data_IF_387574589659
#
_entry.id   IF_387574589659
#
_cell.length_a   1.000
_cell.length_b   1.000
_cell.length_c   1.000
_cell.angle_alpha   90.00
_cell.angle_beta   90.00
_cell.angle_gamma   90.00
#
_symmetry.space_group_name_H-M   'P 1'
#
loop_
_entity.id
_entity.type
_entity.pdbx_description
1 polymer ?
#
# COMPACT_ATOMS: atom_id res chain seq x y z
N UNK A 1 1.42 -17.74 -27.98
CA UNK A 1 0.67 -17.25 -26.56
C UNK A 1 -0.70 -18.38 -26.93
N UNK A 2 -0.98 -19.24 -26.22
CA UNK A 2 -1.89 -19.52 -25.92
C UNK A 2 -3.44 -18.84 -25.64
N UNK A 3 -4.44 -19.30 -26.25
CA UNK A 3 -5.66 -18.00 -26.07
C UNK A 3 -6.27 -18.12 -24.60
N UNK A 4 -5.97 -19.85 -24.05
CA UNK A 4 -6.11 -19.77 -22.33
C UNK A 4 -5.29 -18.76 -21.65
N UNK A 5 -3.92 -19.01 -22.16
CA UNK A 5 -2.95 -17.97 -21.27
C UNK A 5 -3.59 -16.67 -21.19
N UNK A 6 -3.98 -15.84 -21.87
CA UNK A 6 -4.38 -14.66 -22.05
C UNK A 6 -5.83 -13.99 -21.67
N UNK A 7 -6.46 -15.01 -21.47
CA UNK A 7 -7.94 -15.25 -20.62
C UNK A 7 -7.88 -15.37 -19.41
N UNK A 8 -6.43 -15.75 -18.72
CA UNK A 8 -6.70 -15.58 -17.18
C UNK A 8 -6.14 -14.63 -16.38
N UNK A 9 -4.78 -13.96 -17.89
CA UNK A 9 -4.42 -12.58 -16.88
C UNK A 9 -5.24 -11.63 -17.32
N UNK A 10 -6.45 -11.57 -18.22
CA UNK A 10 -7.37 -10.54 -18.59
C UNK A 10 -8.52 -10.90 -17.40
N UNK A 11 -8.51 -11.69 -16.55
CA UNK A 11 -9.51 -12.29 -15.06
C UNK A 11 -8.47 -11.65 -14.07
N UNK A 12 -7.63 -11.72 -14.37
CA UNK A 12 -6.47 -11.39 -12.82
C UNK A 12 -6.71 -10.28 -12.74
N UNK A 13 -6.71 -9.65 -14.10
CA UNK A 13 -6.43 -8.05 -14.11
C UNK A 13 -8.15 -7.46 -13.84
N UNK A 14 -9.44 -8.34 -14.14
CA UNK A 14 -10.54 -8.08 -13.42
C UNK A 14 -10.99 -7.88 -12.22
N UNK A 15 -10.00 -8.79 -11.43
CA UNK A 15 -9.97 -9.41 -9.92
C UNK A 15 -9.62 -8.37 -9.55
N UNK A 16 -8.08 -7.81 -9.68
CA UNK A 16 -7.52 -6.88 -9.18
C UNK A 16 -8.34 -5.31 -9.25
N UNK A 17 -8.75 -4.97 -10.06
CA UNK A 17 -9.82 -3.80 -10.40
C UNK A 17 -10.79 -4.13 -9.55
N UNK A 18 -11.41 -5.17 -9.41
CA UNK A 18 -13.11 -5.55 -8.11
C UNK A 18 -12.54 -5.31 -7.01
N UNK A 19 -11.28 -5.95 -6.83
CA UNK A 19 -10.88 -5.61 -5.03
C UNK A 19 -10.14 -4.24 -4.89
N UNK A 20 -10.06 -3.21 -5.68
CA UNK A 20 -9.56 -1.52 -5.90
C UNK A 20 -11.01 -0.78 -5.62
N UNK A 21 -11.87 -1.22 -6.17
CA UNK A 21 -13.20 -1.16 -5.80
C UNK A 21 -14.17 -1.24 -4.41
N UNK A 22 -13.89 -2.53 -4.34
CA UNK A 22 -14.75 -2.97 -2.96
C UNK A 22 -13.78 -2.31 -1.90
N UNK A 23 -12.08 -2.38 -2.40
CA UNK A 23 -11.56 -1.16 -0.81
C UNK A 23 -12.14 -0.46 -0.96
N UNK A 24 -12.39 0.89 -1.59
CA UNK A 24 -12.52 2.38 -1.17
C UNK A 24 -14.30 2.13 -0.56
N UNK A 25 -14.83 1.05 -0.21
CA UNK A 25 -15.87 1.90 0.24
C UNK A 25 -15.99 1.86 1.47
N UNK A 26 -15.48 0.94 2.45
CA UNK A 26 -15.12 1.44 3.85
C UNK A 26 -14.65 3.19 3.88
N UNK A 27 -13.82 3.45 2.92
CA UNK A 27 -13.54 5.18 2.99
C UNK A 27 -14.72 6.25 3.35
N UNK A 28 -15.25 5.64 2.91
CA UNK A 28 -16.83 6.61 3.01
C UNK A 28 -17.15 6.70 4.48
N UNK A 29 -17.04 5.88 5.26
CA UNK A 29 -17.46 5.94 6.83
C UNK A 29 -16.11 5.99 7.98
N UNK A 30 -14.85 6.43 7.41
CA UNK A 30 -13.59 6.36 8.29
C UNK A 30 -13.61 7.70 9.16
N UNK A 31 -14.27 8.80 8.95
CA UNK A 31 -14.50 9.77 10.20
C UNK A 31 -15.84 9.50 11.19
N UNK A 32 -16.14 8.68 11.09
CA UNK A 32 -17.36 8.28 11.96
C UNK A 32 -16.54 8.81 13.32
N UNK A 33 -17.86 8.93 14.26
CA UNK A 33 -17.29 8.77 15.74
C UNK A 33 -17.87 8.07 16.51
N UNK A 34 -18.59 7.55 16.30
CA UNK A 34 -19.92 6.62 16.89
C UNK A 34 -19.01 5.20 16.86
N UNK A 35 -18.97 4.77 18.04
CA UNK A 35 -18.20 3.66 18.75
C UNK A 35 -18.19 2.08 18.58
N UNK A 36 -19.49 2.10 18.16
CA UNK A 36 -20.17 0.61 17.98
C UNK A 36 -19.74 0.64 15.94
N UNK A 37 -20.31 1.52 15.28
CA UNK A 37 -19.75 2.31 13.70
C UNK A 37 -18.29 1.63 13.55
N UNK A 38 -17.46 2.34 14.81
CA UNK A 38 -15.73 2.22 14.21
C UNK A 38 -15.35 0.66 14.67
N UNK A 39 -15.75 0.69 15.97
CA UNK A 39 -15.67 -1.46 16.09
C UNK A 39 -16.12 -2.31 14.89
N UNK A 40 -17.28 -1.94 14.41
CA UNK A 40 -17.54 -2.70 13.43
C UNK A 40 -16.50 -2.79 11.55
N UNK A 41 -16.64 -1.37 11.67
CA UNK A 41 -15.61 -0.70 10.51
C UNK A 41 -14.42 -1.51 10.60
N UNK A 42 -13.26 -1.46 11.73
CA UNK A 42 -12.03 -2.27 12.38
C UNK A 42 -12.32 -3.65 12.25
N UNK A 43 -13.81 -4.24 12.19
CA UNK A 43 -13.78 -6.14 12.03
C UNK A 43 -13.77 -5.91 11.04
N UNK A 44 -14.77 -5.09 10.12
CA UNK A 44 -14.46 -5.38 8.42
C UNK A 44 -13.09 -5.19 7.39
N UNK A 45 -12.37 -4.27 8.05
CA UNK A 45 -11.22 -3.89 7.57
C UNK A 45 -10.13 -5.18 7.80
N UNK A 46 -9.94 -5.76 9.11
CA UNK A 46 -9.41 -7.06 9.42
C UNK A 46 -9.81 -8.22 8.76
N UNK A 47 -11.41 -8.27 8.44
CA UNK A 47 -11.67 -9.42 7.26
C UNK A 47 -11.59 -9.04 6.13
N UNK A 48 -11.41 -7.93 5.08
CA UNK A 48 -10.82 -7.63 3.92
C UNK A 48 -9.51 -8.10 3.96
N UNK A 49 -8.79 -7.46 5.29
CA UNK A 49 -6.61 -7.89 5.26
C UNK A 49 -7.14 -9.88 5.39
N UNK A 50 -7.70 -10.68 5.83
CA UNK A 50 -7.70 -11.86 5.97
C UNK A 50 -7.58 -12.27 5.06
N UNK A 51 -9.04 -12.05 4.24
CA UNK A 51 -9.52 -12.30 2.60
C UNK A 51 -8.61 -11.95 1.65
N UNK A 52 -7.31 -11.09 1.83
CA UNK A 52 -6.82 -10.76 0.85
C UNK A 52 -5.16 -11.26 1.01
N UNK A 53 -5.42 -12.28 1.93
CA UNK A 53 -4.44 -12.82 2.44
C UNK A 53 -4.43 -14.38 2.02
N UNK A 54 -5.69 -14.98 2.58
CA UNK A 54 -6.45 -15.67 1.75
C UNK A 54 -6.65 -15.98 0.74
N UNK A 55 -6.71 -14.99 -0.05
CA UNK A 55 -6.69 -15.28 -1.71
C UNK A 55 -5.26 -15.51 -2.41
N UNK A 56 -4.71 -13.95 -1.79
CA UNK A 56 -2.95 -14.23 -1.95
C UNK A 56 -2.42 -15.62 -1.87
N UNK A 57 -2.91 -16.67 -0.66
CA UNK A 57 -2.52 -17.69 -0.54
C UNK A 57 -2.74 -19.29 -1.08
N UNK A 58 -4.21 -18.90 -1.55
CA UNK A 58 -4.61 -19.81 -2.58
C UNK A 58 -4.21 -19.95 -3.92
N UNK A 59 -4.02 -18.17 -4.37
CA UNK A 59 -2.91 -18.01 -5.79
C UNK A 59 -2.39 -18.50 -6.04
N UNK A 60 -1.41 -19.09 -4.28
CA UNK A 60 -0.07 -19.36 -4.74
C UNK A 60 1.23 -18.14 -4.59
N UNK A 61 0.73 -16.85 -4.59
CA UNK A 61 1.30 -15.61 -4.44
C UNK A 61 2.71 -15.26 -3.16
N UNK A 62 2.09 -16.25 -2.22
CA UNK A 62 3.18 -15.92 -1.04
C UNK A 62 3.27 -17.46 -0.18
N UNK A 63 4.37 -17.67 0.60
CA UNK A 63 4.85 -18.60 1.70
C UNK A 63 4.20 -18.71 2.93
N UNK A 64 3.62 -16.91 3.68
CA UNK A 64 3.18 -17.02 4.41
C UNK A 64 4.43 -16.81 5.81
N UNK A 65 4.06 -16.78 6.75
CA UNK A 65 5.41 -15.87 7.99
C UNK A 65 6.57 -16.51 8.11
N UNK A 66 6.71 -17.84 7.74
CA UNK A 66 8.11 -19.03 7.36
C UNK A 66 9.08 -17.58 6.31
N UNK A 67 8.14 -16.94 5.22
CA UNK A 67 9.34 -16.05 4.45
C UNK A 67 10.21 -14.99 5.05
N UNK A 68 9.06 -15.01 6.68
CA UNK A 68 9.90 -13.08 7.63
C UNK A 68 10.88 -14.03 8.70
N UNK A 69 10.99 -15.37 8.30
CA UNK A 69 11.73 -15.91 9.72
C UNK A 69 13.22 -15.84 9.72
N UNK A 70 13.78 -15.20 8.82
CA UNK A 70 15.16 -15.33 8.96
C UNK A 70 16.00 -13.70 8.66
N UNK A 71 16.99 -13.92 9.60
CA UNK A 71 17.62 -12.53 9.11
C UNK A 71 17.81 -11.44 8.40
N UNK A 72 18.23 -12.48 6.70
CA UNK A 72 18.60 -11.63 5.47
C UNK A 72 17.37 -11.36 4.86
N UNK A 73 15.67 -12.11 5.43
CA UNK A 73 14.67 -11.19 5.18
C UNK A 73 14.46 -10.21 5.73
N UNK A 74 14.79 -9.86 7.24
CA UNK A 74 14.51 -8.16 7.47
C UNK A 74 15.94 -7.45 7.07
N UNK A 75 16.82 -7.83 6.51
CA UNK A 75 17.34 -7.08 5.36
C UNK A 75 16.85 -6.62 4.15
N UNK A 76 16.73 -7.64 3.42
CA UNK A 76 16.30 -7.20 2.11
C UNK A 76 14.82 -6.00 2.14
N UNK A 77 14.06 -6.75 3.50
CA UNK A 77 12.81 -5.68 3.57
C UNK A 77 13.80 -3.99 4.08
N UNK A 78 14.46 -4.07 5.17
CA UNK A 78 15.26 -3.17 5.39
C UNK A 78 16.07 -2.20 4.23
N UNK A 79 16.45 -3.16 3.13
CA UNK A 79 16.76 -2.62 2.00
C UNK A 79 15.71 -1.67 1.14
N UNK A 80 14.45 -2.31 1.08
CA UNK A 80 13.51 -1.92 0.60
C UNK A 80 12.71 -0.64 0.77
N UNK A 81 12.41 -0.53 2.15
CA UNK A 81 12.39 0.45 3.05
C UNK A 81 13.11 1.94 2.83
N UNK A 82 14.33 1.32 3.05
CA UNK A 82 15.48 2.76 2.48
C UNK A 82 15.25 3.14 1.15
N UNK A 83 14.90 2.07 -0.15
CA UNK A 83 14.80 2.15 -1.30
C UNK A 83 13.77 3.75 -1.13
N UNK A 84 11.96 2.87 -0.58
CA UNK A 84 11.08 4.01 -0.32
C UNK A 84 11.35 5.09 0.07
N UNK A 85 12.54 5.58 1.14
CA UNK A 85 12.83 6.17 2.15
C UNK A 85 13.66 7.31 1.13
N UNK A 86 14.24 7.10 -0.06
CA UNK A 86 15.05 7.66 -0.75
C UNK A 86 14.22 8.26 -1.81
N UNK A 87 13.09 7.45 -2.68
CA UNK A 87 12.30 8.01 -3.45
C UNK A 87 11.44 9.07 -2.89
N UNK A 88 10.77 8.73 -1.66
CA UNK A 88 9.26 9.59 -0.63
C UNK A 88 10.00 10.82 -0.36
N UNK A 89 11.62 11.20 -0.33
CA UNK A 89 12.59 11.98 0.10
C UNK A 89 12.58 12.79 -1.25
N UNK A 90 12.89 12.63 -2.26
CA UNK A 90 13.08 12.97 -3.49
C UNK A 90 11.22 13.63 -4.16
N UNK A 91 10.37 13.09 -3.57
CA UNK A 91 9.11 12.99 -3.88
C UNK A 91 8.85 14.59 -3.26
N UNK A 92 8.76 15.30 -1.75
CA UNK A 92 9.21 15.37 -1.03
C UNK A 92 9.72 16.86 -1.18
N UNK A 93 11.24 16.88 -1.98
CA UNK A 93 11.74 18.18 -2.19
C UNK A 93 10.87 18.56 -3.65
N UNK A 94 10.30 17.73 -4.48
CA UNK A 94 9.68 18.32 -5.28
C UNK A 94 8.13 18.86 -5.03
N UNK A 95 7.28 18.39 -3.95
CA UNK A 95 6.38 19.03 -3.55
C UNK A 95 6.56 20.21 -2.60
N UNK A 96 7.58 20.59 -2.15
CA UNK A 96 8.03 21.73 -1.63
C UNK A 96 8.27 22.65 -2.64
N UNK A 97 9.20 22.55 -3.90
CA UNK A 97 8.88 23.53 -5.05
C UNK A 97 8.02 23.77 -5.68
N UNK A 98 6.43 22.89 -5.90
CA UNK A 98 5.56 23.20 -6.34
C UNK A 98 4.71 24.03 -4.89
N UNK A 99 5.34 24.45 -3.98
CA UNK A 99 4.55 24.64 -2.81
C UNK A 99 3.26 23.88 -2.38
N UNK A 100 3.32 22.71 -2.49
CA UNK A 100 2.32 21.59 -1.98
C UNK A 100 3.45 21.00 -0.74
N UNK A 101 2.70 21.40 0.88
CA UNK A 101 2.97 20.92 2.27
C UNK A 101 2.06 19.31 2.18
N UNK A 102 1.19 19.10 1.67
CA UNK A 102 0.18 18.05 2.28
C UNK A 102 0.08 17.04 1.01
N UNK A 103 -0.21 15.90 1.17
CA UNK A 103 -0.94 15.22 -0.25
C UNK A 103 -2.53 15.45 0.28
N UNK A 104 -2.85 14.45 -0.74
CA UNK A 104 -4.66 14.39 -0.91
C UNK A 104 -4.69 13.43 0.25
N UNK A 105 -4.22 12.39 0.75
CA UNK A 105 -4.23 11.48 1.47
C UNK A 105 -3.96 11.96 2.93
N UNK A 106 -2.80 12.57 2.76
CA UNK A 106 -2.75 13.47 4.20
C UNK A 106 -3.69 14.11 4.69
N UNK A 107 -4.34 15.24 3.53
CA UNK A 107 -5.33 15.64 4.37
C UNK A 107 -6.97 15.22 4.59
N UNK A 108 -6.64 14.24 3.77
CA UNK A 108 -8.29 13.33 4.07
C UNK A 108 -7.80 12.69 5.59
N UNK A 109 -6.88 12.05 5.52
CA UNK A 109 -6.37 11.33 7.27
C UNK A 109 -6.86 12.66 8.38
N UNK A 110 -6.14 14.02 7.92
CA UNK A 110 -6.09 15.10 8.64
C UNK A 110 -7.78 15.62 9.02
N UNK A 111 -8.34 15.84 7.97
CA UNK A 111 -9.50 16.53 8.20
C UNK A 111 -10.57 15.43 8.81
N UNK A 112 -10.35 14.01 8.28
CA UNK A 112 -11.24 12.92 8.70
C UNK A 112 -11.10 13.05 11.05
N UNK A 113 -10.77 13.22 11.09
CA UNK A 113 -9.94 12.93 12.48
C UNK A 113 -10.66 11.48 12.84
N UNK A 114 -10.20 10.64 11.92
CA UNK A 114 -10.46 9.42 12.47
C UNK A 114 -9.74 8.98 13.80
N UNK A 115 -10.42 7.94 14.16
CA UNK A 115 -10.46 7.29 15.66
C UNK A 115 -8.79 6.55 15.19
N UNK A 116 -8.07 6.85 16.26
CA UNK A 116 -6.64 6.44 16.28
C UNK A 116 -6.43 4.70 16.35
N UNK A 117 -7.36 3.62 16.31
CA UNK A 117 -7.34 2.20 16.34
C UNK A 117 -8.01 1.78 14.61
N UNK A 118 -9.32 2.71 13.91
CA UNK A 118 -9.23 2.51 12.82
C UNK A 118 -8.28 3.18 11.98
N UNK A 119 -7.50 4.38 11.96
CA UNK A 119 -6.66 4.56 11.41
C UNK A 119 -5.44 3.59 11.21
N UNK A 120 -4.50 3.42 12.16
CA UNK A 120 -3.88 2.33 12.21
C UNK A 120 -4.39 0.59 11.64
N UNK A 121 -5.73 0.54 11.67
CA UNK A 121 -6.12 -0.71 11.09
C UNK A 121 -6.39 -0.89 9.62
N UNK A 122 -6.90 0.49 9.18
CA UNK A 122 -7.05 0.97 7.84
C UNK A 122 -5.83 1.09 6.99
N UNK A 123 -4.91 2.26 7.75
CA UNK A 123 -3.47 2.80 7.16
C UNK A 123 -2.10 1.65 7.17
N UNK A 124 -2.36 0.99 8.01
CA UNK A 124 -1.18 0.44 8.67
C UNK A 124 -1.10 -1.00 8.07
N UNK A 125 -2.50 -1.35 8.28
CA UNK A 125 -2.48 -3.12 7.93
C UNK A 125 -3.44 -3.53 6.20
N UNK A 126 -5.10 -3.04 6.69
CA UNK A 126 -5.07 -3.35 5.41
C UNK A 126 -4.90 -2.78 4.33
N UNK A 127 -4.97 -1.51 3.97
CA UNK A 127 -4.17 -0.98 2.73
C UNK A 127 -2.94 -1.72 2.04
N UNK A 128 -1.62 -1.72 2.93
CA UNK A 128 -0.44 -2.22 2.50
C UNK A 128 -1.20 -3.80 2.24
N UNK A 129 -1.31 -4.20 2.72
CA UNK A 129 -2.15 -5.95 2.51
C UNK A 129 -2.74 -6.06 0.73
N UNK A 130 -3.83 -5.32 0.94
CA UNK A 130 -4.69 -4.79 -0.48
C UNK A 130 -4.09 -4.60 -1.60
N UNK A 131 -3.08 -3.60 -1.26
CA UNK A 131 -2.08 -2.68 -1.86
C UNK A 131 -1.60 -3.55 -2.84
N UNK A 132 -0.57 -4.45 -2.05
CA UNK A 132 0.75 -5.19 -3.02
C UNK A 132 0.08 -6.19 -2.77
N UNK A 133 -0.96 -6.89 -2.95
CA UNK A 133 -2.13 -7.95 -3.91
C UNK A 133 -2.20 -7.46 -4.81
N UNK A 134 -2.95 -6.23 -5.30
CA UNK A 134 -3.42 -6.07 -6.46
C UNK A 134 -2.68 -6.02 -7.12
N UNK A 135 -1.21 -4.93 -6.98
CA UNK A 135 -0.03 -3.70 -7.35
C UNK A 135 0.55 -5.08 -8.02
N UNK A 136 1.34 -6.21 -6.99
CA UNK A 136 2.44 -6.97 -6.92
C UNK A 136 2.01 -8.05 -7.30
N UNK A 137 1.36 -9.24 -6.46
CA UNK A 137 0.77 -9.95 -6.45
C UNK A 137 -0.12 -10.39 -7.89
N UNK A 138 -0.93 -9.61 -7.84
CA UNK A 138 -2.17 -9.94 -9.56
C UNK A 138 -1.77 -9.11 -10.82
N UNK A 139 -1.33 -7.58 -10.95
CA UNK A 139 -1.05 -7.04 -11.66
C UNK A 139 0.10 -7.21 -12.42
N UNK A 140 1.32 -7.14 -11.54
CA UNK A 140 2.63 -7.19 -12.22
C UNK A 140 2.88 -8.85 -12.35
N UNK A 141 3.22 -9.76 -11.06
CA UNK A 141 3.22 -11.31 -10.78
C UNK A 141 2.24 -12.17 -11.93
N UNK A 142 0.71 -11.41 -11.89
CA UNK A 142 -0.16 -12.32 -12.69
C UNK A 142 -0.84 -12.18 -14.88
N UNK A 143 -0.77 -10.56 -14.28
CA UNK A 143 -1.06 -10.14 -15.62
C UNK A 143 0.34 -10.17 -16.69
N UNK A 144 1.15 -9.78 -15.98
CA UNK A 144 2.45 -9.08 -16.69
C UNK A 144 3.54 -10.50 -16.61
N UNK A 145 3.69 -10.90 -15.83
CA UNK A 145 4.24 -12.18 -15.41
C UNK A 145 5.14 -11.40 -14.02
N UNK A 146 6.13 -11.82 -13.24
CA UNK A 146 7.07 -10.96 -11.92
C UNK A 146 8.36 -10.56 -12.34
N UNK A 147 8.86 -11.10 -13.46
CA UNK A 147 9.93 -10.60 -13.84
C UNK A 147 10.06 -9.63 -15.16
N UNK A 148 8.28 -9.53 -15.49
CA UNK A 148 8.33 -8.18 -16.73
C UNK A 148 8.54 -6.97 -16.17
N UNK A 149 9.89 -6.27 -16.99
CA UNK A 149 9.64 -4.69 -16.81
C UNK A 149 8.52 -3.89 -17.21
N UNK A 150 8.14 -4.12 -18.62
CA UNK A 150 6.79 -3.65 -18.32
C UNK A 150 6.11 -3.54 -17.18
N UNK A 151 5.59 -4.90 -16.71
CA UNK A 151 4.62 -4.94 -15.63
C UNK A 151 5.02 -4.28 -14.15
N UNK A 152 6.40 -3.84 -13.66
CA UNK A 152 7.23 -3.28 -13.06
C UNK A 152 6.76 -2.04 -13.48
N UNK A 153 6.89 -1.09 -14.50
CA UNK A 153 6.76 -0.40 -14.89
C UNK A 153 5.31 0.27 -14.48
N UNK A 154 4.57 -0.09 -15.43
CA UNK A 154 3.09 -0.31 -15.15
C UNK A 154 2.22 -0.35 -13.83
N UNK A 155 2.59 -1.18 -13.07
CA UNK A 155 1.89 -0.81 -12.04
C UNK A 155 2.47 0.30 -11.09
N UNK A 156 3.53 -0.05 -10.81
CA UNK A 156 4.60 1.80 -10.18
C UNK A 156 3.56 2.80 -10.65
N UNK A 157 3.64 3.39 -12.29
CA UNK A 157 2.91 4.11 -12.52
C UNK A 157 1.16 4.44 -12.41
N UNK A 158 0.70 3.17 -12.13
CA UNK A 158 -0.60 3.23 -11.80
C UNK A 158 -0.92 2.82 -10.16
N UNK A 159 0.11 2.52 -9.69
CA UNK A 159 -0.06 2.47 -7.78
C UNK A 159 0.21 4.65 -7.74
N UNK A 160 1.03 5.08 -8.52
CA UNK A 160 1.01 6.32 -8.17
C UNK A 160 -0.44 7.05 -8.44
N UNK A 161 -1.23 6.97 -9.20
CA UNK A 161 -2.19 7.31 -9.84
C UNK A 161 -3.38 7.11 -9.26
N UNK A 162 -3.19 5.81 -8.35
CA UNK A 162 -4.39 6.06 -8.14
C UNK A 162 -4.86 6.52 -6.41
N UNK A 163 -3.55 6.81 -6.17
CA UNK A 163 -3.38 7.31 -4.81
C UNK A 163 -3.95 9.24 -5.19
N UNK A 164 -4.69 10.04 -6.16
CA UNK A 164 -4.95 10.96 -6.85
C UNK A 164 -4.39 11.94 -6.63
N UNK A 165 -3.22 12.33 -6.87
CA UNK A 165 -1.87 12.86 -6.50
C UNK A 165 -2.23 14.39 -7.18
N UNK A 166 -1.93 15.07 -6.34
CA UNK A 166 -2.49 16.64 -6.25
C UNK A 166 -1.26 17.50 -6.94
N UNK A 167 0.04 16.71 -7.19
CA UNK A 167 1.03 17.79 -7.35
C UNK A 167 2.12 16.07 -8.04
N UNK A 168 2.95 16.63 -9.20
CA UNK A 168 4.01 16.02 -9.45
C UNK A 168 4.78 15.14 -8.29
N UNK A 169 5.31 16.19 -7.36
CA UNK A 169 6.31 15.78 -5.84
C UNK A 169 5.14 14.79 -5.56
N UNK A 170 3.60 14.60 -5.28
CA UNK A 170 3.31 13.54 -4.70
C UNK A 170 2.94 12.44 -5.61
N UNK A 171 2.64 12.20 -6.42
CA UNK A 171 2.77 11.48 -7.60
C UNK A 171 4.37 10.64 -7.18
N UNK A 172 5.24 11.24 -8.00
CA UNK A 172 6.80 10.75 -7.60
C UNK A 172 6.68 10.06 -6.25
N UNK A 173 6.22 10.43 -4.96
CA UNK A 173 6.16 9.77 -3.57
C UNK A 173 5.34 8.37 -3.60
N UNK A 174 4.39 8.17 -4.20
CA UNK A 174 3.46 7.12 -4.41
C UNK A 174 4.65 6.02 -5.98
N UNK A 175 4.46 6.58 -6.77
CA UNK A 175 4.99 5.80 -7.72
C UNK A 175 6.04 5.33 -7.64
N UNK A 176 6.93 6.24 -6.74
CA UNK A 176 8.48 6.03 -6.32
C UNK A 176 8.48 5.09 -5.36
N UNK A 177 7.16 5.02 -4.22
CA UNK A 177 6.90 3.53 -3.33
C UNK A 177 6.99 2.40 -4.20
N UNK A 178 5.76 2.66 -4.95
CA UNK A 178 5.64 2.01 -6.14
C UNK A 178 6.18 0.99 -6.93
N UNK A 179 7.64 1.64 -7.22
CA UNK A 179 8.62 0.97 -8.01
C UNK A 179 9.67 0.44 -7.30
N UNK A 180 9.95 1.05 -5.93
CA UNK A 180 10.82 0.66 -4.84
C UNK A 180 10.15 -0.79 -4.53
N UNK A 181 9.49 -1.02 -3.89
CA UNK A 181 8.58 -2.54 -4.21
C UNK A 181 8.60 -3.46 -4.96
N UNK A 182 7.90 -2.92 -6.50
CA UNK A 182 7.76 -3.47 -7.52
C UNK A 182 9.27 -4.24 -7.91
N UNK A 183 10.61 -3.51 -7.44
CA UNK A 183 11.80 -4.00 -7.72
C UNK A 183 11.87 -5.29 -7.01
N UNK A 184 11.64 -5.02 -5.43
CA UNK A 184 11.98 -5.90 -4.31
C UNK A 184 10.91 -7.26 -5.00
N UNK A 185 9.54 -7.26 -5.36
CA UNK A 185 9.18 -8.13 -5.25
C UNK A 185 9.80 -9.07 -7.05
N UNK A 186 9.90 -8.60 -7.97
CA UNK A 186 10.53 -8.65 -9.28
C UNK A 186 11.94 -9.56 -8.67
N UNK A 187 12.72 -8.82 -7.85
CA UNK A 187 14.34 -9.67 -6.98
C UNK A 187 14.34 -10.82 -6.18
N UNK A 188 13.08 -10.93 -5.64
CA UNK A 188 12.85 -11.59 -4.37
C UNK A 188 11.47 -12.97 -4.47
N UNK A 189 10.80 -12.01 -5.55
CA UNK A 189 9.47 -13.00 -5.70
C UNK A 189 8.56 -13.62 -4.53
N UNK A 190 8.96 -12.82 -3.28
CA UNK A 190 8.25 -12.72 -2.01
C UNK A 190 7.66 -11.88 -1.64
N UNK A 191 6.00 -11.44 -2.00
CA UNK A 191 5.16 -10.51 -1.56
C UNK A 191 4.93 -10.07 -0.22
N UNK A 192 5.31 -11.10 0.70
CA UNK A 192 5.47 -10.63 2.42
C UNK A 192 6.52 -9.61 1.88
N UNK A 193 7.64 -9.22 1.79
CA UNK A 193 8.40 -8.44 2.34
C UNK A 193 8.40 -7.32 1.51
N UNK A 194 7.29 -7.08 0.48
CA UNK A 194 6.46 -5.59 -0.36
C UNK A 194 5.23 -5.71 0.51
N UNK A 195 4.57 -6.12 1.63
CA UNK A 195 3.43 -6.19 2.69
C UNK A 195 4.13 -5.55 3.76
N UNK A 196 5.33 -6.15 3.91
CA UNK A 196 6.26 -5.97 5.32
C UNK A 196 6.62 -4.38 5.44
N UNK A 197 7.59 -4.37 4.03
CA UNK A 197 8.02 -2.86 4.19
C UNK A 197 7.02 -1.81 4.03
N UNK A 198 6.28 -2.05 3.11
CA UNK A 198 4.81 -1.09 2.80
C UNK A 198 4.03 -0.77 4.46
N UNK A 199 3.95 -2.13 5.31
CA UNK A 199 3.73 -1.70 6.38
C UNK A 199 4.70 -1.16 7.27
N UNK A 200 5.70 -1.25 7.58
CA UNK A 200 7.23 -0.33 8.17
C UNK A 200 6.56 1.06 7.73
N UNK A 201 6.60 1.49 6.78
CA UNK A 201 6.89 2.45 5.99
C UNK A 201 5.35 3.23 6.78
N UNK A 202 4.20 2.43 6.61
CA UNK A 202 2.93 2.96 6.85
C UNK A 202 3.07 2.91 8.65
N UNK A 203 3.64 2.50 8.90
CA UNK A 203 3.50 2.40 10.53
C UNK A 203 4.23 3.66 11.31
N UNK A 204 5.75 4.09 10.62
CA UNK A 204 6.10 5.27 10.93
C UNK A 204 5.40 6.26 10.40
N UNK A 205 4.79 6.46 9.52
CA UNK A 205 4.32 7.92 8.78
C UNK A 205 3.08 8.52 9.90
N UNK A 206 2.47 7.20 10.47
CA UNK A 206 0.90 7.15 11.28
C UNK A 206 1.60 7.46 12.89
N UNK A 207 2.64 6.61 13.07
CA UNK A 207 3.03 6.95 14.29
C UNK A 207 3.89 8.50 14.58
N UNK A 208 4.38 8.83 13.64
CA UNK A 208 4.85 10.78 13.53
C UNK A 208 3.35 11.10 13.75
N UNK A 209 2.39 11.06 12.72
CA UNK A 209 1.26 11.78 12.43
C UNK A 209 0.80 11.91 13.86
N UNK A 210 0.79 10.56 14.56
CA UNK A 210 -0.09 10.52 16.33
C UNK A 210 0.51 11.49 16.95
N UNK A 211 2.26 11.22 17.17
CA UNK A 211 3.21 11.68 17.72
C UNK A 211 2.92 13.39 17.53
N UNK A 212 2.70 13.64 16.28
CA UNK A 212 2.60 15.53 16.40
C UNK A 212 1.71 15.87 16.41
N UNK A 213 0.24 15.07 16.17
CA UNK A 213 -1.12 15.50 16.95
C UNK A 213 -1.22 15.87 18.65
N UNK A 214 -0.37 14.28 19.22
CA UNK A 214 -0.19 14.63 20.60
C UNK A 214 0.35 15.76 21.01
N UNK A 215 1.52 16.05 20.55
CA UNK A 215 2.34 17.26 21.11
C UNK A 215 2.02 18.98 20.14
N UNK A 216 0.89 18.89 19.46
CA UNK A 216 0.35 19.96 19.01
C UNK A 216 -0.14 20.97 20.07
N UNK A 217 -0.73 20.42 21.35
CA UNK A 217 -0.85 21.42 22.27
C UNK A 217 0.13 22.26 23.08
N UNK A 218 1.24 21.58 23.54
CA UNK A 218 2.53 21.83 24.00
C UNK A 218 3.53 22.41 23.40
N UNK A 219 3.11 23.28 22.08
CA UNK A 219 3.98 23.48 20.83
C UNK A 219 3.40 25.07 20.90
N UNK A 220 2.29 25.21 21.28
CA UNK A 220 1.34 26.69 20.95
C UNK A 220 2.47 27.29 22.19
#
# INVERSE_FOLDING_TARGET
MNKGSILKRFLYFLLAFLILIIDQVPTIYLGVKDIRLVCLLIFVLLLMSAGALFLGKRLGLFEGFKALSSLKAWGMIGLTYLGIYIVTRIGSIVMMMEGVSNSTNQAAIENAHMNPFLLITFTVIMAPIVEELVFRGLLMGRVFNPDSIVGLIVSSLLFGLVHMPNSIGVWIVYAGMGLALGIAYRKFQKLEYCIMAHIINNSIAVSMLLLLQFLAPYIK
#
